data_IF_153034430664
#
_entry.id   IF_153034430664
#
_cell.length_a   1.000
_cell.length_b   1.000
_cell.length_c   1.000
_cell.angle_alpha   90.00
_cell.angle_beta   90.00
_cell.angle_gamma   90.00
#
_symmetry.space_group_name_H-M   'P 1'
#
loop_
_entity.id
_entity.type
_entity.pdbx_description
1 polymer ?
#
# COMPACT_ATOMS: atom_id res chain seq x y z
N UNK A 1 0.51 -16.98 1.78
CA UNK A 1 1.53 -16.88 2.77
C UNK A 1 2.31 -16.47 2.40
N UNK A 2 2.92 -15.17 2.55
CA UNK A 2 3.97 -14.00 2.37
C UNK A 2 4.99 -14.46 3.16
N UNK A 3 5.91 -14.41 3.18
CA UNK A 3 6.80 -14.69 4.04
C UNK A 3 7.63 -13.64 3.63
N UNK A 4 7.34 -12.23 4.07
CA UNK A 4 8.28 -11.30 4.14
C UNK A 4 9.70 -12.14 5.24
N UNK A 5 10.92 -12.12 4.38
CA UNK A 5 11.81 -12.10 5.59
C UNK A 5 12.46 -11.40 6.76
N UNK A 6 12.16 -11.19 7.59
CA UNK A 6 12.45 -10.94 8.92
C UNK A 6 13.75 -10.26 9.27
N UNK A 7 14.16 -9.79 7.87
CA UNK A 7 16.22 -9.01 8.24
C UNK A 7 16.29 -8.29 8.72
N UNK A 8 17.27 -7.81 9.37
CA UNK A 8 17.59 -6.35 9.82
C UNK A 8 17.32 -5.48 9.00
N UNK A 9 16.38 -4.69 9.53
CA UNK A 9 15.47 -3.21 8.99
C UNK A 9 13.99 -3.48 8.57
N UNK A 10 13.44 -4.80 8.77
CA UNK A 10 11.99 -5.14 8.52
C UNK A 10 11.36 -5.02 10.08
N UNK A 11 10.25 -3.82 10.23
CA UNK A 11 9.58 -4.20 11.20
C UNK A 11 8.59 -4.41 11.07
N UNK A 12 7.63 -5.48 11.51
CA UNK A 12 5.97 -5.47 11.64
C UNK A 12 5.65 -4.51 12.53
N UNK A 13 4.55 -3.49 12.34
CA UNK A 13 3.91 -2.43 12.86
C UNK A 13 2.59 -2.85 13.62
N UNK A 14 1.63 -4.19 12.75
CA UNK A 14 0.47 -4.25 13.44
C UNK A 14 0.75 -6.27 14.01
N UNK A 15 -0.50 -6.51 14.88
CA UNK A 15 -0.18 -7.74 15.50
C UNK A 15 -0.76 -8.45 14.38
N UNK A 16 0.11 -9.40 14.52
CA UNK A 16 -0.52 -10.94 14.12
C UNK A 16 -2.01 -11.59 14.16
N UNK A 17 -3.08 -11.10 14.69
CA UNK A 17 -3.79 -11.43 15.61
C UNK A 17 -4.86 -11.91 14.72
N UNK A 18 -5.20 -11.32 13.37
CA UNK A 18 -5.81 -11.83 12.13
C UNK A 18 -5.64 -11.95 10.70
N UNK A 19 -4.52 -11.91 10.03
CA UNK A 19 -3.83 -11.72 8.85
C UNK A 19 -4.31 -10.93 7.83
N UNK A 20 -5.80 -10.24 8.54
CA UNK A 20 -6.19 -9.26 7.42
C UNK A 20 -5.74 -8.07 7.19
N UNK A 21 -4.66 -6.97 7.95
CA UNK A 21 -3.92 -5.91 7.95
C UNK A 21 -2.83 -6.28 8.40
N UNK A 22 -1.62 -5.71 7.21
CA UNK A 22 -0.27 -5.51 8.08
C UNK A 22 0.18 -4.89 6.82
N UNK A 23 1.05 -4.47 8.36
CA UNK A 23 1.78 -2.36 7.93
C UNK A 23 3.07 -3.32 8.44
N UNK A 24 4.51 -2.50 7.53
CA UNK A 24 5.74 -2.83 7.34
C UNK A 24 6.44 -1.73 7.76
N UNK A 25 7.05 -1.00 7.97
CA UNK A 25 8.32 0.08 7.96
C UNK A 25 9.68 -0.64 7.53
N UNK A 26 9.81 -0.04 6.30
CA UNK A 26 11.20 -1.09 5.98
C UNK A 26 12.16 0.51 5.49
N UNK A 27 13.48 -0.06 6.50
CA UNK A 27 14.84 1.21 5.88
C UNK A 27 15.42 0.40 4.89
N UNK A 28 15.49 0.90 3.80
CA UNK A 28 16.70 -0.31 2.87
C UNK A 28 18.64 0.72 3.16
N UNK A 29 18.59 0.41 4.50
CA UNK A 29 20.68 0.98 4.67
C UNK A 29 21.67 0.12 4.11
N UNK A 30 21.00 -1.50 3.41
CA UNK A 30 22.44 -2.08 3.44
C UNK A 30 22.39 -3.06 2.12
N UNK A 31 23.18 -2.86 1.77
CA UNK A 31 23.24 -3.80 0.09
C UNK A 31 23.69 -5.17 -0.07
N UNK A 32 23.26 -5.97 1.50
CA UNK A 32 22.61 -7.31 1.41
C UNK A 32 21.11 -7.83 0.96
N UNK A 33 20.21 -6.87 0.54
CA UNK A 33 19.00 -6.82 0.38
C UNK A 33 19.08 -6.87 -1.57
N UNK A 34 19.74 -7.63 -1.71
CA UNK A 34 19.88 -7.53 -3.70
C UNK A 34 19.00 -7.88 -4.21
N UNK A 35 18.04 -8.72 -3.67
CA UNK A 35 16.69 -9.00 -4.56
C UNK A 35 15.99 -9.32 -2.99
N UNK A 36 14.80 -8.60 -3.39
CA UNK A 36 13.43 -9.09 -2.18
C UNK A 36 13.05 -10.23 -3.47
N UNK A 37 12.50 -11.42 -2.67
CA UNK A 37 11.58 -12.33 -3.55
C UNK A 37 10.65 -11.71 -4.15
N UNK A 38 9.83 -12.69 -5.26
CA UNK A 38 8.79 -12.09 -5.88
C UNK A 38 7.21 -11.88 -4.60
N UNK A 39 6.91 -11.17 -4.38
CA UNK A 39 5.46 -11.09 -3.45
C UNK A 39 4.35 -11.46 -4.22
N UNK A 40 3.32 -12.26 -4.37
CA UNK A 40 2.09 -12.52 -4.37
C UNK A 40 0.66 -12.62 -3.42
N UNK A 41 0.00 -12.62 -3.82
CA UNK A 41 -0.93 -12.21 -2.35
C UNK A 41 -2.55 -12.01 -2.58
N UNK A 42 -3.41 -12.23 -1.71
CA UNK A 42 -4.84 -11.87 -2.50
C UNK A 42 -5.21 -10.81 -1.63
N UNK A 43 -4.35 -10.25 -0.98
CA UNK A 43 -4.64 -8.38 -0.29
C UNK A 43 -3.93 -7.52 -1.17
N UNK A 44 -4.78 -6.18 -1.27
CA UNK A 44 -4.77 -5.38 -1.58
C UNK A 44 -3.43 -4.74 -0.95
N UNK A 45 -2.39 -4.21 -1.88
CA UNK A 45 -0.96 -3.56 -0.91
C UNK A 45 -0.99 -2.27 -1.20
N UNK A 46 -0.08 -1.66 -0.86
CA UNK A 46 0.26 -0.01 -0.78
C UNK A 46 1.72 0.41 0.08
N UNK A 47 1.95 0.37 -1.20
CA UNK A 47 3.76 0.79 -0.91
C UNK A 47 3.69 2.53 -0.80
N UNK A 48 4.39 2.75 0.49
CA UNK A 48 4.68 4.28 0.51
C UNK A 48 5.78 4.94 1.03
N UNK A 49 6.29 5.97 0.12
CA UNK A 49 7.88 6.02 0.07
C UNK A 49 7.73 7.03 1.03
N UNK A 50 8.76 6.97 2.17
CA UNK A 50 8.51 8.03 3.63
C UNK A 50 9.79 9.05 3.04
N UNK A 51 11.35 8.21 2.50
CA UNK A 51 12.25 9.48 2.65
C UNK A 51 13.04 8.08 1.13
N UNK A 52 13.68 8.90 0.93
CA UNK A 52 14.94 8.53 -0.46
C UNK A 52 13.57 7.84 -1.97
N UNK A 53 13.71 7.15 -2.81
CA UNK A 53 13.30 6.50 -3.69
C UNK A 53 13.26 5.13 -3.57
N UNK A 54 12.24 4.26 -4.36
CA UNK A 54 11.72 3.09 -4.20
C UNK A 54 11.56 2.88 -5.44
N UNK A 55 12.27 1.81 -6.35
CA UNK A 55 11.77 1.14 -7.40
C UNK A 55 11.00 -0.42 -7.22
N UNK A 56 9.95 -0.57 -7.55
CA UNK A 56 9.07 -1.68 -7.57
C UNK A 56 8.78 -2.31 -9.31
N UNK A 57 8.87 -3.43 -9.21
CA UNK A 57 8.89 -4.33 -10.64
C UNK A 57 7.63 -4.96 -10.14
N UNK A 58 6.87 -4.54 -11.09
CA UNK A 58 5.03 -4.93 -11.11
C UNK A 58 5.16 -6.23 -12.84
N UNK A 59 4.57 -7.54 -12.36
CA UNK A 59 4.82 -7.82 -13.77
C UNK A 59 6.10 -7.90 -14.64
N UNK A 60 6.48 -7.11 -15.46
CA UNK A 60 7.35 -6.00 -16.50
C UNK A 60 7.93 -5.21 -16.04
N UNK A 61 7.06 -4.29 -16.04
CA UNK A 61 7.10 -2.86 -15.92
C UNK A 61 7.59 -2.48 -14.76
N UNK A 62 8.58 -1.82 -14.28
CA UNK A 62 9.05 -0.38 -13.34
C UNK A 62 8.83 0.42 -13.00
N UNK A 63 8.30 0.71 -11.51
CA UNK A 63 7.94 2.14 -11.31
C UNK A 63 8.43 2.46 -10.23
N UNK A 64 9.26 3.38 -10.27
CA UNK A 64 9.88 4.61 -9.50
C UNK A 64 9.12 5.57 -8.17
N UNK A 65 8.84 4.96 -7.42
CA UNK A 65 8.51 6.29 -6.16
C UNK A 65 9.56 7.05 -5.52
N UNK A 66 9.12 8.29 -5.22
CA UNK A 66 9.90 9.31 -4.60
C UNK A 66 8.87 9.48 -3.12
N UNK A 67 10.23 9.95 -2.20
CA UNK A 67 9.01 10.19 -1.41
C UNK A 67 7.87 11.19 -1.11
N UNK A 68 7.05 10.64 -0.22
CA UNK A 68 5.61 10.91 -0.21
C UNK A 68 4.59 10.35 -1.65
N UNK A 69 5.11 9.59 -2.47
CA UNK A 69 4.68 9.03 -3.45
C UNK A 69 4.01 7.79 -2.69
N UNK A 70 2.69 7.27 -3.25
CA UNK A 70 2.44 5.95 -2.67
C UNK A 70 1.70 4.81 -4.16
N UNK A 71 2.49 4.05 -4.08
CA UNK A 71 2.07 2.36 -5.15
C UNK A 71 0.81 1.97 -4.94
N UNK A 72 -0.49 1.77 -5.25
CA UNK A 72 -1.34 1.02 -4.87
C UNK A 72 -1.14 -0.28 -6.13
N UNK A 73 -1.16 -1.34 -5.40
CA UNK A 73 -1.53 -3.17 -6.01
C UNK A 73 -1.95 -3.98 -6.21
N UNK A 74 -2.46 -4.14 -7.06
CA UNK A 74 -4.12 -5.06 -6.82
C UNK A 74 -3.96 -6.54 -6.47
N UNK A 75 -4.52 -7.23 -5.72
CA UNK A 75 -4.53 -8.49 -5.11
C UNK A 75 -5.05 -9.25 -6.17
N UNK A 76 -3.78 -10.33 -6.23
CA UNK A 76 -3.28 -11.19 -7.21
C UNK A 76 -2.11 -10.85 -8.46
N UNK A 77 -1.70 -9.74 -7.81
CA UNK A 77 -0.47 -9.00 -8.76
C UNK A 77 0.78 -9.61 -8.12
N UNK A 78 1.88 -9.69 -8.89
CA UNK A 78 3.03 -10.38 -8.26
C UNK A 78 4.08 -8.98 -8.36
N UNK A 79 4.73 -8.65 -7.14
CA UNK A 79 5.71 -7.40 -6.87
C UNK A 79 6.93 -7.76 -6.70
N UNK A 80 8.06 -7.33 -6.78
CA UNK A 80 9.40 -7.15 -6.05
C UNK A 80 9.92 -5.88 -6.20
N UNK A 81 10.27 -5.61 -4.48
CA UNK A 81 10.82 -4.23 -4.81
C UNK A 81 12.56 -4.51 -5.49
N UNK A 82 12.80 -3.18 -5.84
CA UNK A 82 14.62 -3.54 -6.34
C UNK A 82 15.17 -2.30 -5.71
N UNK A 83 16.54 -1.94 -4.91
CA UNK A 83 16.82 -1.30 -4.72
C UNK A 83 17.35 -0.18 -5.48
N UNK A 84 16.84 0.95 -5.16
CA UNK A 84 17.96 2.16 -5.44
C UNK A 84 18.88 2.37 -5.39
N UNK A 85 19.76 3.30 -6.33
CA UNK A 85 20.93 2.82 -5.92
C UNK A 85 21.64 4.43 -5.11
N UNK A 86 20.27 5.13 -4.58
CA UNK A 86 20.55 6.00 -3.44
C UNK A 86 20.90 5.23 -2.26
N UNK A 87 21.56 6.41 -1.34
CA UNK A 87 22.44 6.19 -0.27
C UNK A 87 21.08 5.69 1.20
N UNK A 88 19.85 6.15 1.22
CA UNK A 88 19.08 5.72 2.47
C UNK A 88 17.24 5.94 1.55
N UNK A 89 16.65 4.70 1.57
CA UNK A 89 15.05 5.00 1.80
C UNK A 89 14.41 4.64 2.73
N UNK A 90 13.57 4.90 3.40
CA UNK A 90 12.38 4.26 3.75
C UNK A 90 11.07 4.28 3.55
N UNK A 91 10.13 3.14 3.90
CA UNK A 91 8.71 3.67 3.30
C UNK A 91 8.02 2.17 4.32
N UNK A 92 6.58 2.37 3.48
CA UNK A 92 6.00 1.32 4.53
C UNK A 92 4.96 0.39 3.43
N UNK A 93 5.27 -0.88 3.70
CA UNK A 93 4.00 -1.62 2.81
C UNK A 93 2.64 -2.02 3.63
N UNK A 94 1.97 -1.25 3.42
CA UNK A 94 0.58 -1.92 3.60
C UNK A 94 -0.13 -2.69 2.94
N UNK A 95 -0.49 -3.77 3.97
CA UNK A 95 -1.39 -5.11 2.77
C UNK A 95 -2.85 -5.03 3.91
N UNK A 96 -3.66 -5.21 2.83
CA UNK A 96 -5.20 -5.25 3.22
C UNK A 96 -5.97 -5.94 2.96
N UNK A 97 -6.67 -7.07 3.34
CA UNK A 97 -7.46 -7.87 2.54
C UNK A 97 -8.85 -7.14 2.37
N UNK A 98 -9.64 -7.64 1.55
CA UNK A 98 -11.18 -7.11 0.91
C UNK A 98 -12.11 -7.22 1.89
N UNK A 99 -11.79 -8.45 2.88
CA UNK A 99 -12.59 -8.27 4.44
C UNK A 99 -12.70 -7.84 5.20
N UNK A 100 -11.49 -7.07 5.55
CA UNK A 100 -11.24 -6.01 6.45
C UNK A 100 -11.63 -4.80 5.92
N UNK A 101 -11.83 -4.65 4.45
CA UNK A 101 -12.29 -3.39 4.33
C UNK A 101 -14.01 -3.53 4.07
N UNK A 102 -14.74 -4.86 3.79
CA UNK A 102 -15.65 -4.32 3.66
C UNK A 102 -16.58 -4.81 5.04
N UNK A 103 -15.59 -4.71 6.07
CA UNK A 103 -16.12 -4.87 7.52
C UNK A 103 -17.70 -6.03 7.94
N UNK A 104 -17.00 -7.15 7.06
CA UNK A 104 -18.31 -8.12 7.16
C UNK A 104 -19.96 -7.46 6.46
N UNK A 105 -19.99 -6.61 5.39
CA UNK A 105 -21.12 -6.04 4.48
C UNK A 105 -20.95 -6.38 3.59
N UNK A 106 -21.56 -7.40 3.16
CA UNK A 106 -21.43 -7.63 1.58
C UNK A 106 -21.93 -7.03 0.60
N UNK A 107 -22.60 -5.68 0.98
CA UNK A 107 -23.50 -4.37 0.23
C UNK A 107 -21.46 -3.92 0.02
N UNK A 108 -20.65 -3.79 1.06
CA UNK A 108 -19.96 -2.90 0.65
C UNK A 108 -18.61 -4.04 0.13
N UNK A 109 -18.56 -5.38 0.12
CA UNK A 109 -17.87 -5.83 -0.68
C UNK A 109 -18.77 -6.32 -1.84
N UNK A 110 -19.77 -6.30 -2.05
CA UNK A 110 -20.07 -6.36 -4.04
C UNK A 110 -19.97 -4.81 -4.42
N UNK A 111 -20.44 -3.76 -3.85
CA UNK A 111 -19.99 -2.88 -4.45
C UNK A 111 -18.80 -1.93 -4.73
N UNK A 112 -17.77 -1.84 -3.89
CA UNK A 112 -16.33 -1.14 -3.15
C UNK A 112 -15.36 -1.82 -3.53
N UNK A 113 -15.32 -3.11 -3.47
CA UNK A 113 -14.13 -3.64 -3.03
C UNK A 113 -13.99 -4.72 -4.04
N UNK A 114 -14.80 -5.79 -5.02
CA UNK A 114 -14.86 -6.93 -5.11
C UNK A 114 -14.92 -5.93 -7.13
N UNK A 115 -15.63 -4.98 -7.49
CA UNK A 115 -14.93 -4.29 -8.54
C UNK A 115 -13.34 -4.11 -8.94
N UNK A 116 -12.98 -3.66 -7.80
CA UNK A 116 -11.84 -3.15 -8.00
C UNK A 116 -10.81 -4.66 -8.14
N UNK A 117 -11.16 -5.61 -7.39
CA UNK A 117 -10.43 -6.85 -7.03
C UNK A 117 -10.32 -7.50 -8.39
N UNK A 118 -11.44 -7.44 -9.34
CA UNK A 118 -11.76 -8.19 -10.53
C UNK A 118 -11.52 -7.93 -11.31
N UNK A 119 -10.46 -6.32 -11.16
CA UNK A 119 -10.35 -5.40 -12.63
C UNK A 119 -8.84 -5.78 -13.34
N UNK A 120 -8.99 -6.76 -14.15
CA UNK A 120 -7.47 -7.46 -14.88
C UNK A 120 -7.01 -5.67 -15.27
N UNK A 121 -7.68 -4.51 -15.87
CA UNK A 121 -6.98 -3.52 -16.26
C UNK A 121 -6.49 -2.52 -15.17
N UNK A 122 -6.86 -2.93 -14.05
CA UNK A 122 -6.40 -2.15 -12.84
C UNK A 122 -5.47 -2.25 -12.01
N UNK A 123 -4.34 -3.56 -12.80
CA UNK A 123 -3.50 -4.31 -11.73
C UNK A 123 -2.51 -3.20 -10.79
N UNK A 124 -2.07 -2.13 -10.92
CA UNK A 124 -1.69 -1.43 -10.35
C UNK A 124 -2.05 0.50 -10.01
N UNK A 125 -1.78 1.47 -9.52
CA UNK A 125 -2.06 2.97 -9.75
C UNK A 125 -1.20 3.37 -9.00
N UNK A 126 -0.43 4.12 -9.10
CA UNK A 126 0.68 5.54 -8.80
C UNK A 126 -0.15 6.46 -8.05
N UNK A 127 -0.08 7.15 -7.11
CA UNK A 127 -0.42 8.44 -6.46
C UNK A 127 0.57 9.03 -5.81
N UNK A 128 0.62 10.60 -6.41
CA UNK A 128 1.08 11.49 -6.09
C UNK A 128 1.07 12.58 -5.76
N UNK A 129 1.66 13.06 -4.93
CA UNK A 129 1.54 15.01 -4.43
C UNK A 129 0.88 16.10 -5.62
N UNK A 130 -0.01 16.53 -5.47
CA UNK A 130 -0.88 17.41 -6.37
C UNK A 130 -0.15 18.94 -5.96
N UNK A 131 0.02 19.65 -6.96
CA UNK A 131 0.44 21.22 -6.72
C UNK A 131 -1.32 21.59 -6.28
N UNK A 132 -2.14 20.98 -5.87
CA UNK A 132 -3.43 21.54 -6.14
C UNK A 132 -3.50 20.90 -4.48
N UNK A 133 -4.63 21.51 -3.22
CA UNK A 133 -4.55 21.20 -2.20
C UNK A 133 -6.22 20.51 -2.34
N UNK A 134 -6.07 19.74 -1.25
CA UNK A 134 -7.27 18.61 -0.94
C UNK A 134 -7.71 17.49 -1.89
N UNK A 135 -7.18 17.15 -3.02
CA UNK A 135 -7.66 16.45 -4.16
C UNK A 135 -7.49 14.81 -3.59
N UNK A 136 -8.26 14.11 -4.05
CA UNK A 136 -8.97 12.61 -3.52
C UNK A 136 -7.28 11.84 -3.63
N UNK A 137 -6.46 12.04 -4.99
CA UNK A 137 -4.73 11.77 -4.25
C UNK A 137 -4.31 12.25 -2.98
N UNK A 138 -4.17 13.15 -2.53
CA UNK A 138 -3.19 13.99 -1.35
C UNK A 138 -4.10 13.21 -0.08
N UNK A 139 -5.69 13.27 -0.09
CA UNK A 139 -6.18 12.89 0.88
C UNK A 139 -5.72 11.24 1.13
N UNK A 140 -5.67 10.49 -0.01
CA UNK A 140 -5.42 9.22 -0.34
C UNK A 140 -3.98 8.76 0.76
N UNK A 141 -2.83 9.65 0.56
CA UNK A 141 -1.30 10.17 0.74
C UNK A 141 -1.09 10.14 1.94
N UNK A 142 -2.09 11.38 2.31
CA UNK A 142 -2.67 11.45 3.75
C UNK A 142 -2.88 10.30 4.67
N UNK A 143 -4.03 9.60 4.12
CA UNK A 143 -4.97 8.48 5.43
C UNK A 143 -3.31 7.41 5.57
N UNK A 144 -2.91 7.13 4.37
CA UNK A 144 -2.07 6.02 4.25
C UNK A 144 -0.91 6.43 5.00
N UNK A 145 0.03 7.68 5.18
CA UNK A 145 0.72 8.40 6.22
C UNK A 145 0.04 7.93 7.33
N UNK A 146 -0.95 8.53 7.85
CA UNK A 146 -1.79 8.69 9.18
C UNK A 146 -1.31 6.82 9.85
N UNK A 147 -2.48 6.17 8.68
CA UNK A 147 -2.56 4.54 8.83
C UNK A 147 -0.80 3.76 9.04
N UNK A 148 0.15 4.19 8.67
CA UNK A 148 1.46 3.80 9.61
C UNK A 148 1.88 4.57 10.46
N UNK A 149 1.85 5.70 10.65
CA UNK A 149 2.02 6.40 11.79
C UNK A 149 0.98 6.21 13.20
N UNK A 150 0.11 5.74 13.25
CA UNK A 150 -0.89 5.32 13.93
C UNK A 150 -0.50 4.02 14.58
N UNK A 151 -0.02 3.40 13.72
CA UNK A 151 -0.02 1.71 13.47
C UNK A 151 1.33 1.80 14.38
N UNK A 152 2.73 2.60 14.03
CA UNK A 152 4.41 2.95 14.88
C UNK A 152 3.40 3.65 16.08
N UNK A 153 2.65 4.53 16.34
CA UNK A 153 2.87 4.81 17.77
C UNK A 153 2.13 4.02 18.58
N UNK A 154 1.09 3.48 18.37
CA UNK A 154 0.22 2.37 19.52
C UNK A 154 0.04 2.72 20.60
N UNK A 155 -1.10 4.07 20.13
CA UNK A 155 -1.98 4.93 21.00
C UNK A 155 -3.03 3.94 21.36
N UNK A 156 -3.67 4.48 22.42
CA UNK A 156 -5.05 4.19 23.26
C UNK A 156 -6.08 4.22 21.55
N UNK A 157 -6.91 2.69 20.97
CA UNK A 157 -7.36 2.89 20.13
C UNK A 157 -7.00 3.05 18.86
N UNK A 158 -5.36 2.69 18.32
CA UNK A 158 -4.94 2.98 17.48
C UNK A 158 -5.41 1.76 16.39
N UNK A 159 -5.94 1.09 16.89
CA UNK A 159 -6.44 0.05 15.88
C UNK A 159 -7.58 0.61 15.28
N UNK A 160 -8.56 1.11 15.76
CA UNK A 160 -10.10 1.91 15.36
C UNK A 160 -9.49 2.84 14.32
N UNK A 161 -8.54 3.97 14.79
CA UNK A 161 -8.01 4.80 13.87
C UNK A 161 -7.20 4.89 12.88
N UNK A 162 -6.64 3.24 13.00
CA UNK A 162 -5.63 3.34 11.97
C UNK A 162 -7.08 2.66 10.78
N UNK A 163 -7.91 1.73 11.66
CA UNK A 163 -8.96 1.13 10.00
C UNK A 163 -9.83 2.45 9.16
N UNK A 164 -10.54 3.82 10.36
CA UNK A 164 -10.71 4.90 9.63
C UNK A 164 -9.54 5.10 8.47
N UNK A 165 -8.40 5.11 8.81
CA UNK A 165 -7.20 5.98 8.17
C UNK A 165 -7.54 5.00 6.67
N UNK A 166 -7.74 4.11 6.84
CA UNK A 166 -7.55 2.97 5.50
C UNK A 166 -8.86 2.70 4.57
N UNK A 167 -10.19 2.64 5.66
CA UNK A 167 -11.19 3.28 4.42
C UNK A 167 -11.15 4.71 3.96
N UNK A 168 -10.53 5.44 4.49
CA UNK A 168 -10.31 6.92 3.94
C UNK A 168 -9.49 6.80 2.89
N UNK A 169 -8.35 5.96 2.81
CA UNK A 169 -7.25 5.35 1.94
C UNK A 169 -8.16 4.89 0.34
N UNK A 170 -9.06 4.00 1.05
CA UNK A 170 -9.96 3.00 -0.19
C UNK A 170 -11.19 3.82 -0.94
N UNK A 171 -11.74 4.94 -0.71
CA UNK A 171 -12.65 5.43 -0.53
C UNK A 171 -11.88 6.66 -1.84
N UNK A 172 -10.93 6.99 -1.66
CA UNK A 172 -10.26 7.89 -2.60
C UNK A 172 -9.79 7.30 -3.85
N UNK A 173 -9.41 5.70 -3.33
CA UNK A 173 -9.00 5.22 -4.52
C UNK A 173 -10.44 4.46 -5.04
N UNK A 174 -11.00 4.40 -4.28
CA UNK A 174 -12.20 3.49 -5.47
C UNK A 174 -13.25 4.94 -6.51
N UNK A 175 -12.76 6.21 -5.76
CA UNK A 175 -12.90 7.22 -6.63
C UNK A 175 -11.89 7.66 -8.18
N UNK A 176 -10.55 7.12 -7.78
CA UNK A 176 -9.94 6.70 -8.90
C UNK A 176 -10.34 6.17 -10.06
N UNK A 177 -10.93 4.94 -9.22
CA UNK A 177 -11.05 3.41 -9.75
C UNK A 177 -12.33 3.70 -10.84
N UNK A 178 -13.22 4.47 -10.67
CA UNK A 178 -14.43 4.53 -10.43
C UNK A 178 -14.17 6.06 -12.23
N UNK A 179 -13.67 6.51 -11.95
CA UNK A 179 -12.96 7.58 -13.14
C UNK A 179 -13.21 6.97 -14.44
N UNK A 180 -13.90 7.91 -15.80
CA UNK A 180 -13.60 7.17 -16.97
C UNK A 180 -12.51 7.20 -17.00
N UNK A 181 -11.52 6.29 -17.56
CA UNK A 181 -10.35 6.44 -18.22
C UNK A 181 -10.25 7.07 -19.81
N UNK A 182 -9.37 7.76 -20.22
CA UNK A 182 -9.55 8.17 -21.74
C UNK A 182 -9.25 7.32 -22.27
N UNK A 183 -9.95 6.87 -23.39
CA UNK A 183 -9.92 6.40 -24.66
C UNK A 183 -9.22 6.84 -25.22
N UNK A 184 -7.88 5.91 -25.30
CA UNK A 184 -6.11 6.58 -26.15
C UNK A 184 -6.57 5.57 -27.36
#
# INVERSE_FOLDING_TARGET
MGKYFIGKGVQLLTEETENKIRIYKLGLLQPEFGHMPCISGNAFTFLLAEEGEIQCQINQEKVDLEAGEALFINAGQSYRLVRSEKESSSFYIIEVAGEYLAAGDESLQNKYISPVAEAESFAYCRFMPSAEEDTDEDILLQALLAAAQTAEGRDMAYELDMKSWLFTAWGSLYKKFAQPRPEY
#
